data_IF_926019572233
#
_entry.id   IF_926019572233
#
_cell.length_a   1.000
_cell.length_b   1.000
_cell.length_c   1.000
_cell.angle_alpha   90.00
_cell.angle_beta   90.00
_cell.angle_gamma   90.00
#
_symmetry.space_group_name_H-M   'P 1'
#
loop_
_entity.id
_entity.type
_entity.pdbx_description
1 polymer ?
#
# COMPACT_ATOMS: atom_id res chain seq x y z
N UNK A 1 5.04 15.48 -69.02
CA UNK A 1 5.16 16.05 -67.94
C UNK A 1 5.17 16.14 -66.42
N UNK A 2 6.17 15.31 -65.84
CA UNK A 2 6.53 14.68 -64.88
C UNK A 2 6.03 15.61 -63.65
N UNK A 3 4.93 14.88 -62.84
CA UNK A 3 4.78 15.73 -61.61
C UNK A 3 4.86 14.27 -60.40
N UNK A 4 6.33 14.22 -60.08
CA UNK A 4 6.56 13.78 -58.89
C UNK A 4 6.23 14.26 -57.94
N UNK A 5 6.26 13.67 -56.38
CA UNK A 5 6.49 13.71 -55.22
C UNK A 5 5.37 14.63 -54.24
N UNK A 6 4.39 14.02 -54.26
CA UNK A 6 4.86 13.67 -52.71
C UNK A 6 3.37 12.58 -51.75
N UNK A 7 4.28 11.19 -51.60
CA UNK A 7 3.47 10.29 -51.01
C UNK A 7 4.38 10.48 -49.88
N UNK A 8 3.69 11.57 -48.95
CA UNK A 8 3.53 11.08 -47.57
C UNK A 8 3.47 10.12 -46.96
N UNK A 9 4.37 9.55 -46.55
CA UNK A 9 4.25 8.19 -45.84
C UNK A 9 3.31 7.93 -44.59
N UNK A 10 2.13 6.56 -44.97
CA UNK A 10 1.15 6.69 -44.18
C UNK A 10 1.71 6.35 -42.70
N UNK A 11 3.32 6.25 -42.80
CA UNK A 11 3.93 5.21 -41.50
C UNK A 11 4.58 6.50 -40.77
N UNK A 12 4.35 8.50 -41.19
CA UNK A 12 5.18 8.74 -40.53
C UNK A 12 3.88 9.67 -39.78
N UNK A 13 2.85 9.19 -39.52
CA UNK A 13 1.81 9.98 -39.01
C UNK A 13 0.95 9.12 -38.00
N UNK A 14 1.70 7.95 -37.83
CA UNK A 14 0.71 6.77 -36.96
C UNK A 14 1.69 6.17 -35.71
N UNK A 15 3.19 6.64 -35.20
CA UNK A 15 4.07 6.40 -34.54
C UNK A 15 3.61 6.67 -33.03
N UNK A 16 3.22 8.24 -33.27
CA UNK A 16 3.13 9.34 -31.98
C UNK A 16 1.89 9.29 -31.08
N UNK A 17 1.14 8.55 -32.60
CA UNK A 17 0.04 8.95 -31.47
C UNK A 17 -0.20 6.96 -30.54
N UNK A 18 0.00 6.10 -31.47
CA UNK A 18 -0.44 4.79 -31.05
C UNK A 18 0.59 4.69 -29.43
N UNK A 19 1.70 4.86 -29.94
CA UNK A 19 2.74 5.08 -28.72
C UNK A 19 2.19 5.87 -27.44
N UNK A 20 1.50 6.61 -27.45
CA UNK A 20 0.58 7.58 -26.16
C UNK A 20 -0.93 6.98 -25.69
N UNK A 21 -1.32 6.19 -26.37
CA UNK A 21 -2.31 5.35 -26.35
C UNK A 21 -2.37 3.89 -25.61
N UNK A 22 -0.43 3.18 -26.19
CA UNK A 22 -0.60 1.99 -25.71
C UNK A 22 0.04 2.34 -24.35
N UNK A 23 0.81 3.38 -24.21
CA UNK A 23 1.00 4.04 -22.88
C UNK A 23 -0.23 4.10 -22.20
N UNK A 24 -1.27 4.78 -22.41
CA UNK A 24 -2.39 4.62 -21.36
C UNK A 24 -3.08 3.76 -21.12
N UNK A 25 -3.55 2.51 -21.79
CA UNK A 25 -3.52 1.54 -21.91
C UNK A 25 -2.84 0.12 -20.59
N UNK A 26 -1.28 0.66 -20.64
CA UNK A 26 -0.68 0.02 -19.96
C UNK A 26 -0.87 0.51 -18.29
N UNK A 27 -0.64 1.76 -18.52
CA UNK A 27 -0.84 2.52 -17.26
C UNK A 27 -2.18 2.76 -16.85
N UNK A 28 -3.58 2.63 -17.81
CA UNK A 28 -4.40 2.07 -17.09
C UNK A 28 -4.71 0.66 -16.01
N UNK A 29 -4.23 -0.22 -16.65
CA UNK A 29 -3.79 -1.42 -16.55
C UNK A 29 -3.43 -1.87 -14.81
N UNK A 30 -2.06 -1.08 -14.96
CA UNK A 30 -1.44 -0.69 -13.57
C UNK A 30 -2.41 -0.04 -12.55
N UNK A 31 -3.08 0.58 -12.98
CA UNK A 31 -3.76 1.50 -11.88
C UNK A 31 -4.87 0.32 -11.19
N UNK A 32 -5.69 0.17 -12.37
CA UNK A 32 -6.65 -1.22 -11.78
C UNK A 32 -6.42 -1.99 -11.10
N UNK A 33 -5.26 -3.03 -11.57
CA UNK A 33 -4.21 -3.42 -10.60
C UNK A 33 -4.27 -3.15 -9.16
N UNK A 34 -3.52 -1.91 -9.39
CA UNK A 34 -3.24 -1.33 -7.40
C UNK A 34 -4.12 -0.98 -6.92
N UNK A 35 -5.59 -0.65 -7.37
CA UNK A 35 -7.04 -0.20 -6.54
C UNK A 35 -7.51 -1.70 -6.03
N UNK A 36 -7.13 -2.87 -6.75
CA UNK A 36 -7.90 -4.17 -6.68
C UNK A 36 -6.71 -4.66 -5.77
N UNK A 37 -6.00 -4.46 -5.40
CA UNK A 37 -4.79 -4.64 -4.67
C UNK A 37 -4.93 -3.90 -3.06
N UNK A 38 -5.30 -2.97 -2.99
CA UNK A 38 -5.47 -2.14 -2.01
C UNK A 38 -6.59 -2.30 -1.23
N UNK A 39 -7.92 -2.53 -2.35
CA UNK A 39 -9.29 -2.95 -1.74
C UNK A 39 -8.98 -3.90 -0.82
N UNK A 40 -8.83 -5.30 -1.53
CA UNK A 40 -8.26 -6.18 -0.49
C UNK A 40 -7.17 -6.36 0.52
N UNK A 41 -6.41 -5.46 0.37
CA UNK A 41 -5.32 -5.82 1.65
C UNK A 41 -6.34 -4.85 2.97
N UNK A 42 -7.17 -3.83 2.48
CA UNK A 42 -8.05 -3.41 3.59
C UNK A 42 -9.19 -4.13 4.11
N UNK A 43 -9.57 -4.89 3.04
CA UNK A 43 -10.79 -5.93 3.65
C UNK A 43 -10.15 -7.00 5.06
N UNK A 44 -8.59 -7.46 4.71
CA UNK A 44 -7.83 -8.00 5.58
C UNK A 44 -7.54 -7.16 6.92
N UNK A 45 -9.00 -7.82 7.92
CA UNK A 45 -7.96 -6.97 9.50
C UNK A 45 -7.53 -8.24 10.31
N UNK A 46 -6.29 -7.96 10.41
CA UNK A 46 -5.45 -8.51 11.65
C UNK A 46 -6.51 -8.05 12.75
N UNK A 47 -5.91 -9.32 13.73
CA UNK A 47 -6.53 -8.97 15.16
C UNK A 47 -5.45 -8.59 15.70
N UNK A 48 -5.11 -7.22 16.71
CA UNK A 48 -4.13 -6.69 17.22
C UNK A 48 -4.37 -6.70 18.24
N UNK A 49 -3.69 -7.00 19.53
CA UNK A 49 -3.73 -6.60 21.47
C UNK A 49 -2.24 -6.02 21.60
N UNK A 50 -2.44 -5.02 22.67
CA UNK A 50 -1.79 -3.98 23.56
C UNK A 50 -0.39 -4.92 23.36
N UNK A 51 1.04 -4.28 22.93
CA UNK A 51 2.49 -4.55 22.59
C UNK A 51 2.55 -5.40 21.70
N UNK A 52 1.63 -5.30 20.72
CA UNK A 52 1.81 -5.93 19.91
C UNK A 52 2.80 -5.10 18.41
N UNK A 53 3.74 -5.25 17.88
CA UNK A 53 4.76 -4.45 16.81
C UNK A 53 4.09 -4.05 15.27
N UNK A 54 3.70 -3.28 14.83
CA UNK A 54 2.96 -2.95 13.95
C UNK A 54 3.41 -2.09 12.75
N UNK A 55 3.38 -2.01 11.52
CA UNK A 55 3.58 -0.83 10.57
C UNK A 55 2.67 -0.81 9.78
N UNK A 56 2.43 0.17 8.75
CA UNK A 56 1.77 0.77 7.73
C UNK A 56 2.13 -0.41 6.31
N UNK A 57 1.07 -1.31 6.07
CA UNK A 57 0.86 -1.88 4.78
C UNK A 57 1.00 -0.93 4.01
N UNK A 58 1.89 -1.38 2.70
CA UNK A 58 2.50 -1.16 1.51
C UNK A 58 0.96 0.36 0.94
N UNK A 59 1.37 1.36 0.62
CA UNK A 59 0.56 2.08 -0.07
C UNK A 59 -0.72 2.57 1.05
N UNK A 60 -0.73 2.23 2.13
CA UNK A 60 -2.20 2.25 3.27
C UNK A 60 -1.97 3.56 3.79
N UNK A 61 -0.86 4.26 3.98
CA UNK A 61 -0.58 5.62 4.98
C UNK A 61 -1.48 6.71 4.69
N UNK A 62 -2.75 7.23 5.38
CA UNK A 62 -3.72 7.87 5.31
C UNK A 62 -3.29 9.28 6.50
N UNK A 63 -2.07 9.49 7.05
CA UNK A 63 -1.33 10.19 8.02
C UNK A 63 -0.45 10.49 7.99
N UNK A 64 0.16 11.55 8.57
CA UNK A 64 1.00 11.87 8.72
C UNK A 64 2.74 11.41 9.29
N UNK A 65 1.82 10.69 10.13
CA UNK A 65 2.69 9.63 11.46
C UNK A 65 1.82 8.34 11.65
N UNK A 66 2.81 7.06 11.88
CA UNK A 66 4.48 7.27 11.60
C UNK A 66 5.23 7.19 10.29
N UNK A 67 5.89 7.33 9.94
CA UNK A 67 6.46 7.24 8.27
C UNK A 67 6.28 5.34 8.02
N UNK A 68 6.08 5.36 6.76
CA UNK A 68 6.02 4.36 5.97
C UNK A 68 7.58 3.49 6.70
N UNK A 69 7.48 1.99 7.21
CA UNK A 69 8.01 1.06 7.70
C UNK A 69 8.84 1.63 9.23
N UNK A 70 8.19 2.52 9.38
CA UNK A 70 8.86 2.92 11.03
C UNK A 70 7.89 1.84 11.84
N UNK A 71 8.55 1.57 12.96
CA UNK A 71 8.00 0.63 13.68
C UNK A 71 6.75 0.99 14.71
N UNK A 72 5.78 0.81 14.61
CA UNK A 72 4.68 1.58 16.03
C UNK A 72 4.11 0.35 16.76
N UNK A 73 3.85 0.73 18.33
CA UNK A 73 3.35 -0.27 19.55
C UNK A 73 1.89 0.33 19.23
N UNK A 74 1.56 -1.00 19.81
CA UNK A 74 -0.21 -1.14 20.19
C UNK A 74 -0.33 -0.65 21.27
N UNK A 75 -0.99 0.66 21.86
CA UNK A 75 -1.58 0.96 23.09
C UNK A 75 -2.35 0.77 23.45
N UNK A 76 -3.50 0.81 22.73
CA UNK A 76 -4.58 0.31 22.83
C UNK A 76 -5.57 0.17 21.88
N UNK A 77 -6.62 -1.13 21.84
CA UNK A 77 -7.84 -1.73 21.36
C UNK A 77 -9.15 -1.18 21.56
N UNK A 78 -9.89 -0.64 20.28
CA UNK A 78 -11.41 -0.03 20.64
C UNK A 78 -12.37 -0.93 19.65
N UNK A 79 -13.20 -1.32 20.57
CA UNK A 79 -14.89 -1.94 20.14
C UNK A 79 -16.09 -1.67 20.98
N UNK A 80 -17.02 -0.65 20.40
CA UNK A 80 -16.97 -0.46 19.03
C UNK A 80 -15.51 0.98 18.57
N UNK A 81 -15.02 1.00 17.35
CA UNK A 81 -14.15 1.62 17.06
C UNK A 81 -14.69 3.43 17.40
N UNK A 82 -14.14 4.28 17.34
CA UNK A 82 -14.17 5.56 17.46
C UNK A 82 -14.18 6.00 16.43
N UNK A 83 -15.46 6.56 15.73
CA UNK A 83 -15.58 7.41 14.24
C UNK A 83 -14.67 8.87 14.54
N UNK A 84 -13.98 8.82 13.43
CA UNK A 84 -13.37 10.42 13.40
C UNK A 84 -14.18 11.63 13.16
N UNK A 85 -13.71 12.09 14.18
CA UNK A 85 -14.99 13.53 14.18
C UNK A 85 -14.85 14.50 12.56
N UNK A 86 -14.04 14.54 11.93
CA UNK A 86 -13.90 15.42 10.61
C UNK A 86 -15.25 15.43 10.13
N UNK A 87 -15.92 16.85 9.95
CA UNK A 87 -17.38 17.02 9.57
C UNK A 87 -17.43 17.00 8.19
N UNK A 88 -16.56 17.00 7.47
CA UNK A 88 -17.02 17.02 5.66
C UNK A 88 -16.52 15.76 5.33
N UNK A 89 -17.74 15.40 4.46
CA UNK A 89 -17.73 13.93 3.41
C UNK A 89 -16.74 13.89 2.61
N UNK A 90 -16.09 15.18 1.95
CA UNK A 90 -15.37 15.15 1.04
C UNK A 90 -13.80 15.38 1.54
N UNK A 91 -13.58 14.80 3.07
CA UNK A 91 -12.46 14.61 3.54
C UNK A 91 -12.27 12.87 3.59
N UNK A 92 -11.09 12.25 2.96
CA UNK A 92 -10.58 10.67 3.67
C UNK A 92 -10.93 10.06 5.21
N UNK A 93 -11.07 11.51 5.84
CA UNK A 93 -11.20 11.12 7.09
C UNK A 93 -13.03 11.03 7.99
N UNK A 94 -13.71 11.62 7.19
CA UNK A 94 -15.19 11.78 7.17
C UNK A 94 -15.50 9.80 7.86
N UNK A 95 -16.12 10.31 8.89
CA UNK A 95 -16.51 9.10 10.05
C UNK A 95 -15.30 7.70 9.54
N UNK A 96 -13.78 7.79 9.15
CA UNK A 96 -13.38 6.77 9.43
C UNK A 96 -13.35 5.93 10.81
N UNK A 97 -13.33 4.73 10.85
CA UNK A 97 -13.33 3.76 12.10
C UNK A 97 -12.35 3.74 12.49
N UNK A 98 -11.97 4.50 13.56
CA UNK A 98 -10.40 4.42 14.93
C UNK A 98 -10.62 3.97 15.71
N UNK A 99 -9.78 2.15 15.52
CA UNK A 99 -10.14 0.80 16.41
C UNK A 99 -8.84 0.67 17.16
N UNK A 100 -7.71 1.25 16.83
CA UNK A 100 -6.38 1.18 17.49
C UNK A 100 -5.82 2.50 17.24
N UNK A 101 -5.37 2.54 18.79
CA UNK A 101 -3.77 3.20 19.48
C UNK A 101 -2.62 3.19 18.97
N UNK A 102 -1.97 3.76 18.28
CA UNK A 102 -0.54 3.22 17.75
C UNK A 102 0.03 4.65 18.59
N UNK A 103 1.52 3.62 18.97
CA UNK A 103 2.68 4.94 19.97
C UNK A 103 4.07 4.66 19.27
N UNK A 104 4.89 5.27 18.92
CA UNK A 104 5.95 5.52 18.04
C UNK A 104 7.04 6.50 18.86
N UNK A 105 8.09 6.43 18.71
CA UNK A 105 9.17 7.33 18.71
C UNK A 105 9.42 8.69 17.68
N UNK A 106 9.27 9.69 17.83
CA UNK A 106 9.19 11.19 16.78
C UNK A 106 10.95 11.14 16.60
N UNK A 107 10.82 12.03 15.77
CA UNK A 107 12.52 12.45 15.73
C UNK A 107 12.85 13.43 16.70
N UNK A 108 12.07 13.98 17.63
CA UNK A 108 12.45 14.53 18.88
C UNK A 108 13.01 13.69 20.11
N UNK A 109 12.75 12.17 19.38
CA UNK A 109 13.27 10.66 20.75
C UNK A 109 11.91 11.19 21.72
N UNK A 110 10.76 11.81 21.68
CA UNK A 110 9.38 11.84 22.20
C UNK A 110 8.78 10.04 22.01
N UNK A 111 7.90 9.90 22.96
CA UNK A 111 6.63 8.68 22.86
C UNK A 111 5.39 9.75 22.55
N UNK A 112 5.02 9.53 20.96
CA UNK A 112 3.64 9.96 20.90
C UNK A 112 2.45 9.09 20.34
N UNK A 113 1.27 9.32 20.38
CA UNK A 113 0.07 7.87 20.32
C UNK A 113 -0.98 8.99 19.59
N UNK A 114 -1.01 8.43 18.45
CA UNK A 114 -2.09 8.66 17.93
C UNK A 114 -3.46 7.56 17.15
N UNK A 115 -4.48 7.96 17.46
CA UNK A 115 -5.76 6.69 16.69
C UNK A 115 -5.71 6.70 14.98
N UNK A 116 -6.00 5.29 14.89
CA UNK A 116 -6.06 4.78 13.58
C UNK A 116 -7.11 3.72 12.81
N UNK A 117 -7.22 3.57 12.34
CA UNK A 117 -8.14 2.36 11.86
C UNK A 117 -6.97 0.96 11.47
N UNK A 118 -7.33 0.01 12.15
CA UNK A 118 -6.14 -1.20 11.87
C UNK A 118 -5.67 -1.95 11.00
N UNK A 119 -6.81 -2.10 10.01
CA UNK A 119 -6.71 -2.23 8.35
C UNK A 119 -5.60 -2.10 7.79
N UNK A 120 -5.26 -0.76 7.92
CA UNK A 120 -4.26 -0.06 7.49
C UNK A 120 -2.62 -1.01 7.59
N UNK A 121 -2.90 -1.46 8.39
CA UNK A 121 -1.28 -1.95 9.36
C UNK A 121 -1.17 -3.34 9.15
N UNK A 122 -0.46 -3.88 9.19
CA UNK A 122 0.29 -5.27 9.25
C UNK A 122 1.29 -5.62 10.58
N UNK A 123 1.44 -6.73 11.24
CA UNK A 123 2.78 -6.88 11.99
C UNK A 123 3.91 -6.62 11.39
N UNK A 124 4.54 -5.69 12.30
CA UNK A 124 5.90 -5.59 11.38
C UNK A 124 6.75 -7.07 11.63
N UNK A 125 7.47 -7.64 11.17
CA UNK A 125 8.31 -8.50 10.59
C UNK A 125 9.82 -7.64 10.71
N UNK A 126 10.73 -7.96 11.90
CA UNK A 126 11.80 -7.57 11.58
C UNK A 126 12.38 -8.60 10.37
N UNK A 127 13.36 -7.74 9.62
CA UNK A 127 13.72 -7.97 8.51
C UNK A 127 14.89 -9.02 8.78
N UNK A 128 15.68 -9.75 9.53
CA UNK A 128 16.15 -10.93 10.12
C UNK A 128 14.91 -11.79 10.17
N UNK A 129 13.81 -12.26 10.59
CA UNK A 129 12.79 -12.87 10.71
C UNK A 129 12.17 -13.08 9.67
N UNK A 130 11.67 -12.09 8.57
CA UNK A 130 11.48 -12.33 7.21
C UNK A 130 12.38 -12.70 6.61
N UNK A 131 14.11 -13.08 6.43
CA UNK A 131 14.29 -13.50 5.96
C UNK A 131 14.76 -14.74 6.37
N UNK A 132 14.83 -15.30 7.62
CA UNK A 132 14.66 -16.91 7.93
C UNK A 132 13.76 -17.42 7.48
N UNK A 133 12.36 -16.55 7.18
CA UNK A 133 11.45 -17.59 6.99
C UNK A 133 10.89 -17.64 5.44
N UNK A 134 11.61 -16.71 4.81
CA UNK A 134 12.03 -16.78 3.04
C UNK A 134 12.83 -18.07 2.98
N UNK A 135 14.10 -17.95 3.81
CA UNK A 135 15.27 -19.11 3.54
C UNK A 135 14.38 -20.67 3.71
N UNK A 136 13.78 -20.86 5.06
CA UNK A 136 12.46 -22.07 5.13
C UNK A 136 11.87 -22.48 4.14
N UNK A 137 11.26 -21.40 3.82
CA UNK A 137 10.27 -21.57 2.42
C UNK A 137 10.99 -22.51 1.57
N UNK A 138 12.37 -21.74 0.91
CA UNK A 138 13.04 -22.35 -0.61
C UNK A 138 13.83 -23.08 0.15
N UNK A 139 13.60 -23.86 1.15
CA UNK A 139 14.33 -25.04 1.52
C UNK A 139 13.38 -25.88 1.29
N UNK A 140 12.24 -25.78 2.05
CA UNK A 140 11.15 -26.70 1.95
C UNK A 140 10.62 -26.77 0.35
N UNK A 141 10.46 -25.95 -0.25
CA UNK A 141 9.84 -26.21 -1.72
C UNK A 141 11.25 -26.71 -2.40
N UNK A 142 12.75 -26.79 -2.52
CA UNK A 142 13.68 -27.58 -3.12
C UNK A 142 14.04 -28.64 -2.52
N UNK A 143 13.21 -29.46 -1.56
CA UNK A 143 13.31 -30.80 -0.52
C UNK A 143 12.46 -31.67 -1.50
N UNK A 144 10.66 -31.01 -1.68
CA UNK A 144 10.06 -31.44 -2.71
C UNK A 144 10.18 -31.75 -4.20
N UNK A 145 11.24 -30.65 -4.50
CA UNK A 145 11.57 -31.03 -6.24
C UNK A 145 12.42 -32.14 -6.10
N UNK A 146 13.50 -33.05 -5.78
CA UNK A 146 14.02 -33.78 -5.02
C UNK A 146 13.68 -35.07 -4.72
N UNK A 147 12.31 -35.44 -5.03
CA UNK A 147 11.45 -36.68 -4.89
C UNK A 147 11.07 -37.39 -6.06
#
# INVERSE_FOLDING_TARGET
>A
MERNERKESLDDLALDGLGTLYQSNEEEGRVLQRLKMHLNDLKIKETFKVGDIVMWKGGMKNRNFPEYHTPAIVVDCFDPPIMDPEPSAGSQYYREPLDVRLGFIAEDDSFVTFLYDSRRFERYEEQSERMKKRIATIKELLKSQNV
#
